data_IF_608834000641
#
_entry.id   IF_608834000641
#
_cell.length_a   1.000
_cell.length_b   1.000
_cell.length_c   1.000
_cell.angle_alpha   90.00
_cell.angle_beta   90.00
_cell.angle_gamma   90.00
#
_symmetry.space_group_name_H-M   'P 1'
#
loop_
_entity.id
_entity.type
_entity.pdbx_description
1 polymer ?
#
# COMPACT_ATOMS: atom_id res chain seq x y z
N UNK A 1 -10.66 1.33 -8.27
CA UNK A 1 -9.31 0.31 -8.78
C UNK A 1 -9.37 -0.99 -7.70
N UNK A 2 -9.24 -1.93 -8.54
CA UNK A 2 -8.49 -2.95 -7.70
C UNK A 2 -7.27 -4.05 -8.71
N UNK A 3 -6.21 -4.06 -8.59
CA UNK A 3 -5.18 -4.59 -9.10
C UNK A 3 -4.53 -5.55 -7.89
N UNK A 4 -4.58 -6.78 -8.15
CA UNK A 4 -4.11 -7.54 -7.52
C UNK A 4 -2.39 -7.43 -6.76
N UNK A 5 -1.92 -6.08 -7.30
CA UNK A 5 -1.10 -5.61 -6.80
C UNK A 5 -1.05 -5.11 -5.11
N UNK A 6 -1.79 -3.73 -5.47
CA UNK A 6 -2.35 -2.92 -4.28
C UNK A 6 -2.65 -3.90 -3.41
N UNK A 7 -3.45 -4.70 -3.29
CA UNK A 7 -3.75 -5.29 -2.12
C UNK A 7 -2.37 -6.17 -1.71
N UNK A 8 -1.78 -6.33 -2.51
CA UNK A 8 -0.21 -7.47 -2.31
C UNK A 8 0.41 -5.82 -1.18
N UNK A 9 0.49 -4.66 -1.88
CA UNK A 9 1.31 -3.71 -1.13
C UNK A 9 0.84 -3.25 0.26
N UNK A 10 -0.73 -3.41 0.23
CA UNK A 10 -1.65 -3.18 1.45
C UNK A 10 -0.89 -4.28 2.81
N UNK A 11 -1.42 -5.51 2.33
CA UNK A 11 -0.67 -6.48 2.77
C UNK A 11 0.39 -6.28 3.39
N UNK A 12 1.36 -5.97 2.67
CA UNK A 12 3.23 -5.84 2.93
C UNK A 12 3.14 -5.36 4.26
N UNK A 13 2.62 -4.17 4.21
CA UNK A 13 2.71 -2.81 5.42
C UNK A 13 1.71 -3.47 6.32
N UNK A 14 0.33 -3.74 6.22
CA UNK A 14 -0.30 -3.59 7.73
C UNK A 14 0.60 -5.13 8.26
N UNK A 15 0.66 -6.47 7.42
CA UNK A 15 1.00 -7.43 8.21
C UNK A 15 2.49 -7.28 8.93
N UNK A 16 3.26 -6.36 8.38
CA UNK A 16 4.71 -6.05 9.05
C UNK A 16 4.42 -5.07 10.34
N UNK A 17 3.21 -4.30 10.37
CA UNK A 17 3.49 -2.75 10.98
C UNK A 17 4.43 -1.95 11.07
N UNK A 18 5.37 -2.30 10.07
CA UNK A 18 6.48 -1.01 10.20
C UNK A 18 6.33 -0.06 8.82
N UNK A 19 7.48 0.61 9.05
CA UNK A 19 7.31 1.80 7.86
C UNK A 19 8.59 1.07 6.80
N UNK A 20 7.86 0.76 5.73
CA UNK A 20 8.67 0.33 4.88
C UNK A 20 9.48 0.86 3.35
N UNK A 21 9.94 0.61 3.05
CA UNK A 21 10.49 1.26 1.50
C UNK A 21 10.26 0.44 0.22
N UNK A 22 9.97 0.95 -0.90
CA UNK A 22 9.65 0.76 -2.18
C UNK A 22 10.11 -0.72 -2.52
N UNK A 23 11.58 -0.85 -2.27
CA UNK A 23 12.28 -1.61 -2.34
C UNK A 23 11.71 -2.93 -1.50
N UNK A 24 11.89 -2.81 0.07
CA UNK A 24 11.69 -3.95 0.52
C UNK A 24 9.99 -4.01 0.23
N UNK A 25 8.94 -3.45 -0.18
CA UNK A 25 8.02 -3.85 -0.67
C UNK A 25 7.90 -5.12 -1.39
N UNK A 26 8.42 -4.58 -2.86
CA UNK A 26 8.95 -5.10 -4.24
C UNK A 26 9.78 -6.33 -4.18
N UNK A 27 10.43 -6.52 -2.90
CA UNK A 27 11.06 -7.34 -2.98
C UNK A 27 10.27 -8.77 -2.09
N UNK A 28 9.24 -8.44 -1.20
CA UNK A 28 8.30 -9.23 -0.84
C UNK A 28 7.15 -9.85 -1.39
N UNK A 29 6.70 -8.99 -2.68
CA UNK A 29 5.85 -9.13 -3.27
C UNK A 29 6.17 -10.04 -4.76
N UNK A 30 7.68 -10.18 -4.53
CA UNK A 30 8.40 -10.85 -6.17
C UNK A 30 7.42 -9.76 -7.27
N UNK A 31 7.98 -8.33 -6.85
CA UNK A 31 7.22 -7.10 -7.95
C UNK A 31 8.94 -6.71 -8.70
N UNK A 32 8.72 -5.42 -9.73
CA UNK A 32 9.57 -4.74 -9.59
C UNK A 32 8.98 -3.62 -8.68
N UNK A 33 10.60 -2.82 -8.29
CA UNK A 33 10.46 -1.64 -7.56
C UNK A 33 9.83 -0.52 -8.58
N UNK A 34 10.00 -0.54 -9.66
CA UNK A 34 9.11 1.12 -10.43
C UNK A 34 8.43 0.55 -10.24
N UNK A 35 7.10 -0.58 -10.61
CA UNK A 35 5.62 -0.67 -10.28
C UNK A 35 5.49 -0.28 -9.16
N UNK A 36 5.93 -0.67 -7.68
CA UNK A 36 6.11 -0.53 -6.34
C UNK A 36 5.47 1.09 -6.55
N UNK A 37 6.42 1.77 -6.86
CA UNK A 37 6.42 3.07 -6.68
C UNK A 37 5.24 3.68 -7.47
N UNK A 38 5.11 3.19 -8.72
CA UNK A 38 3.96 3.69 -9.37
C UNK A 38 2.52 3.64 -8.49
N UNK A 39 2.60 2.08 -7.89
CA UNK A 39 1.25 2.17 -7.06
C UNK A 39 1.12 2.60 -5.74
N UNK A 40 2.25 2.84 -5.30
CA UNK A 40 2.55 3.75 -3.85
C UNK A 40 2.28 5.16 -4.04
N UNK A 41 2.43 5.59 -5.05
CA UNK A 41 2.30 7.05 -5.18
C UNK A 41 0.39 7.06 -5.19
N UNK A 42 -0.30 6.02 -6.46
CA UNK A 42 -1.71 6.31 -6.60
C UNK A 42 -2.73 5.79 -5.19
N UNK A 43 -1.82 4.83 -3.90
CA UNK A 43 -2.56 4.64 -2.86
C UNK A 43 -1.97 5.97 -1.59
N UNK A 44 -1.47 6.48 -1.92
CA UNK A 44 -1.27 7.69 -1.15
C UNK A 44 -2.36 9.02 -1.50
N UNK A 45 -2.44 8.89 -2.93
CA UNK A 45 -3.28 9.65 -3.48
C UNK A 45 -4.62 9.57 -2.86
N UNK A 46 -5.19 7.66 -2.97
CA UNK A 46 -6.44 7.59 -2.16
C UNK A 46 -6.10 7.98 -0.95
N UNK A 47 -5.47 7.63 -0.02
CA UNK A 47 -5.52 7.79 2.09
C UNK A 47 -4.87 6.72 2.08
N UNK A 48 -5.11 5.31 1.70
CA UNK A 48 -4.76 4.37 1.69
C UNK A 48 -3.13 3.38 2.45
N UNK A 49 -2.33 4.83 2.01
CA UNK A 49 -1.42 4.72 2.43
C UNK A 49 -0.37 6.17 2.52
N UNK A 50 0.20 6.57 3.83
CA UNK A 50 0.77 7.52 4.27
C UNK A 50 2.00 7.11 3.69
N UNK A 51 2.96 8.37 2.76
CA UNK A 51 4.27 8.54 2.92
C UNK A 51 4.60 9.59 3.75
N UNK A 52 5.25 8.71 4.75
CA UNK A 52 5.60 9.47 6.36
C UNK A 52 7.50 10.33 6.15
N UNK A 53 8.46 9.85 5.49
CA UNK A 53 9.42 10.64 4.58
C UNK A 53 9.18 9.97 3.18
N UNK A 54 10.54 10.60 2.34
CA UNK A 54 11.18 10.32 0.90
C UNK A 54 11.54 9.05 0.98
N UNK A 55 10.42 8.31 0.34
CA UNK A 55 10.91 6.22 0.02
C UNK A 55 10.68 5.90 1.52
N UNK A 56 9.54 6.03 2.48
CA UNK A 56 9.59 5.50 3.43
C UNK A 56 8.01 5.08 3.63
N UNK A 57 7.04 4.27 3.37
CA UNK A 57 5.47 4.42 3.26
C UNK A 57 4.83 3.45 4.68
N UNK A 58 4.03 4.07 5.25
CA UNK A 58 2.81 3.13 6.61
C UNK A 58 1.61 2.69 5.94
N UNK A 59 0.87 2.12 6.20
CA UNK A 59 -0.50 1.62 5.85
C UNK A 59 -0.97 2.47 6.57
N UNK A 60 -2.32 3.40 6.69
CA UNK A 60 -2.99 3.82 6.88
C UNK A 60 -4.67 3.74 7.65
N UNK A 61 -5.28 4.00 8.59
CA UNK A 61 -6.18 2.93 9.01
C UNK A 61 -7.32 3.26 8.08
N UNK A 62 -7.91 3.62 7.20
CA UNK A 62 -8.46 3.61 6.14
C UNK A 62 -7.68 2.13 4.97
N UNK A 63 -6.89 2.44 4.74
CA UNK A 63 -5.85 1.47 3.92
C UNK A 63 -6.25 -0.18 4.90
N UNK A 64 -6.16 0.01 6.37
CA UNK A 64 -6.57 -1.38 7.21
C UNK A 64 -8.01 -1.91 7.13
N UNK A 65 -8.63 -0.64 6.98
CA UNK A 65 -10.31 -1.03 6.89
C UNK A 65 -10.94 -1.75 5.39
N UNK A 66 -9.84 -0.61 4.45
CA UNK A 66 -10.13 -1.40 2.38
C UNK A 66 -9.71 -2.68 2.48
N UNK A 67 -8.22 -3.33 3.36
CA UNK A 67 -8.00 -4.84 3.70
C UNK A 67 -8.66 -5.64 4.13
N UNK A 68 -9.21 -5.04 4.97
CA UNK A 68 -10.43 -6.26 5.81
C UNK A 68 -11.53 -6.45 5.43
N UNK A 69 -11.87 -5.49 3.96
CA UNK A 69 -13.31 -5.98 3.52
C UNK A 69 -14.12 -4.58 4.59
N UNK A 70 -14.46 -4.41 5.28
CA UNK A 70 -14.94 -2.88 5.86
C UNK A 70 -15.41 -1.89 5.17
N UNK A 71 -14.18 -1.54 4.51
CA UNK A 71 -14.58 0.00 3.37
C UNK A 71 -15.88 -0.64 2.43
N UNK A 72 -16.07 -0.13 2.05
CA UNK A 72 -17.19 -0.61 0.44
C UNK A 72 -16.33 -0.04 -0.42
N UNK A 73 -15.56 -0.39 -1.89
CA UNK A 73 -15.35 -0.21 -2.45
C UNK A 73 -15.67 1.69 -3.10
N UNK A 74 -17.18 1.54 -3.44
CA UNK A 74 -17.40 2.70 -3.44
C UNK A 74 -17.61 3.93 -3.17
N UNK A 75 -17.09 3.90 -1.40
CA UNK A 75 -16.94 5.02 -0.44
C UNK A 75 -15.73 5.57 -0.65
N UNK A 76 -14.67 5.49 -1.67
CA UNK A 76 -13.40 6.29 -2.28
C UNK A 76 -13.72 6.88 -3.55
#
# INVERSE_FOLDING_TARGET
MQMPIDDRILEALATSGLVLSPSVIAFNIDKARSEVNRRLSILVDHGLVERVKRGYYKITDIGEQYLSGEADPNDL
#
